data_IF_444625205974
#
_entry.id   IF_444625205974
#
_cell.length_a   1.000
_cell.length_b   1.000
_cell.length_c   1.000
_cell.angle_alpha   90.00
_cell.angle_beta   90.00
_cell.angle_gamma   90.00
#
_symmetry.space_group_name_H-M   'P 1'
#
loop_
_entity.id
_entity.type
_entity.pdbx_description
1 polymer ?
#
# COMPACT_ATOMS: atom_id res chain seq x y z
N UNK A 1 41.12 -18.40 20.26
CA UNK A 1 40.72 -18.83 18.52
C UNK A 1 40.67 -20.16 19.03
N UNK A 2 39.23 -19.96 18.48
CA UNK A 2 38.25 -21.77 18.57
C UNK A 2 38.95 -22.17 16.78
N UNK A 3 38.92 -23.23 16.75
CA UNK A 3 39.51 -24.04 15.19
C UNK A 3 37.89 -24.33 15.17
N UNK A 4 37.37 -23.72 14.12
CA UNK A 4 36.09 -24.69 13.78
C UNK A 4 36.27 -25.10 13.24
N UNK A 5 35.89 -26.97 13.51
CA UNK A 5 37.19 -28.01 12.96
C UNK A 5 36.22 -27.77 11.39
N UNK A 6 36.63 -28.47 10.52
CA UNK A 6 36.97 -28.73 9.00
C UNK A 6 35.42 -29.20 8.86
N UNK A 7 34.88 -29.99 9.19
CA UNK A 7 33.31 -30.51 9.02
C UNK A 7 32.30 -29.48 9.62
N UNK A 8 32.49 -28.72 10.25
CA UNK A 8 31.92 -27.31 10.33
C UNK A 8 31.74 -26.61 9.61
N UNK A 9 32.76 -26.18 9.01
CA UNK A 9 33.03 -25.02 7.91
C UNK A 9 32.54 -25.79 6.86
N UNK A 10 32.21 -27.35 6.49
CA UNK A 10 32.21 -28.30 5.57
C UNK A 10 30.34 -27.41 5.69
N UNK A 11 29.67 -28.08 7.13
CA UNK A 11 28.25 -28.21 6.93
C UNK A 11 27.63 -26.65 6.98
N UNK A 12 28.60 -25.59 7.01
CA UNK A 12 28.20 -24.14 7.21
C UNK A 12 27.98 -23.98 5.70
N UNK A 13 29.33 -24.38 4.86
CA UNK A 13 29.03 -24.14 3.19
C UNK A 13 28.07 -24.90 2.63
N UNK A 14 27.18 -25.60 3.09
CA UNK A 14 26.31 -26.73 2.56
C UNK A 14 24.95 -25.72 3.32
N UNK A 15 24.64 -24.67 3.03
CA UNK A 15 23.13 -24.12 3.03
C UNK A 15 22.21 -25.10 2.03
N UNK A 16 21.92 -25.82 2.81
CA UNK A 16 20.44 -26.11 1.61
C UNK A 16 19.43 -24.94 1.66
N UNK A 17 19.00 -24.52 0.87
CA UNK A 17 17.93 -23.67 0.28
C UNK A 17 16.48 -24.09 -0.39
N UNK A 18 15.37 -23.53 0.80
CA UNK A 18 14.33 -24.88 0.91
C UNK A 18 12.87 -23.61 0.25
N UNK A 19 12.46 -23.81 -0.57
CA UNK A 19 11.25 -23.33 -1.46
C UNK A 19 9.96 -22.65 0.16
N UNK A 20 10.16 -21.26 0.15
CA UNK A 20 9.44 -20.61 1.18
C UNK A 20 10.47 -19.85 2.14
N UNK A 21 11.67 -20.08 2.20
CA UNK A 21 12.86 -19.42 3.14
C UNK A 21 12.83 -18.22 3.02
N UNK A 22 13.06 -17.30 3.94
CA UNK A 22 13.93 -16.08 3.62
C UNK A 22 15.29 -16.18 4.38
N UNK A 23 15.76 -16.04 2.77
CA UNK A 23 17.19 -15.32 3.09
C UNK A 23 17.76 -14.07 2.84
N UNK A 24 18.40 -13.72 3.05
CA UNK A 24 19.42 -12.29 3.26
C UNK A 24 20.64 -12.52 1.89
N UNK A 25 20.48 -11.95 0.95
CA UNK A 25 21.06 -11.52 -0.36
C UNK A 25 21.70 -10.68 -0.89
N UNK A 26 22.86 -10.37 -1.51
CA UNK A 26 23.32 -8.94 -1.82
C UNK A 26 23.63 -9.06 -3.14
N UNK A 27 23.10 -7.50 -3.89
CA UNK A 27 23.01 -7.61 -4.90
C UNK A 27 24.18 -7.83 -5.59
N UNK A 28 24.11 -8.27 -7.16
CA UNK A 28 25.46 -8.25 -7.61
C UNK A 28 25.43 -7.17 -9.06
N UNK A 29 24.29 -7.51 -9.65
CA UNK A 29 24.13 -6.61 -10.80
C UNK A 29 22.44 -6.70 -11.06
N UNK A 30 22.20 -5.30 -11.83
CA UNK A 30 20.92 -4.48 -11.46
C UNK A 30 20.50 -4.45 -12.66
N UNK A 31 19.73 -5.17 -13.57
CA UNK A 31 19.24 -5.02 -14.86
C UNK A 31 17.50 -4.17 -14.97
N UNK A 32 17.33 -3.77 -16.36
CA UNK A 32 15.73 -2.99 -15.98
C UNK A 32 14.27 -3.89 -15.64
N UNK A 33 14.64 -5.37 -15.82
CA UNK A 33 13.69 -6.53 -15.49
C UNK A 33 14.22 -7.15 -14.66
N UNK A 34 15.08 -7.43 -13.98
CA UNK A 34 15.53 -8.90 -13.46
C UNK A 34 16.64 -7.94 -12.26
N UNK A 35 17.10 -8.20 -11.04
CA UNK A 35 17.52 -8.62 -9.69
C UNK A 35 18.47 -9.43 -9.48
N UNK A 36 20.33 -9.30 -10.08
CA UNK A 36 20.58 -10.83 -9.52
C UNK A 36 21.12 -10.73 -7.93
N UNK A 37 21.19 -11.73 -6.99
CA UNK A 37 21.68 -11.43 -6.22
C UNK A 37 22.42 -12.65 -5.46
N UNK A 38 23.42 -12.37 -4.97
CA UNK A 38 24.75 -14.07 -4.24
C UNK A 38 23.88 -13.83 -3.07
N UNK A 39 23.13 -14.95 -2.12
CA UNK A 39 22.30 -15.70 -1.26
C UNK A 39 23.36 -16.77 -0.56
N UNK A 40 24.26 -16.56 -1.00
CA UNK A 40 25.51 -17.45 -0.01
C UNK A 40 25.12 -19.34 -1.22
N UNK A 41 24.29 -19.38 -1.92
CA UNK A 41 24.36 -20.69 -2.45
C UNK A 41 25.17 -20.43 -3.67
N UNK A 42 25.37 -21.61 -4.05
CA UNK A 42 25.98 -22.87 -5.50
C UNK A 42 25.34 -22.19 -6.67
N UNK A 43 24.20 -21.26 -6.85
CA UNK A 43 23.48 -20.38 -7.86
C UNK A 43 23.08 -19.19 -7.52
N UNK A 44 23.36 -17.76 -8.33
CA UNK A 44 22.78 -16.99 -7.91
C UNK A 44 21.13 -16.85 -7.94
N UNK A 45 20.41 -15.67 -7.07
CA UNK A 45 19.17 -15.88 -6.94
C UNK A 45 18.57 -14.57 -7.93
N UNK A 46 17.50 -14.77 -8.60
CA UNK A 46 16.78 -13.66 -9.79
C UNK A 46 15.59 -13.44 -9.04
N UNK A 47 15.81 -11.96 -8.81
CA UNK A 47 14.35 -11.09 -8.47
C UNK A 47 13.95 -10.68 -10.02
N UNK A 48 12.37 -11.20 -10.54
CA UNK A 48 12.02 -10.12 -11.79
C UNK A 48 11.74 -8.75 -11.10
N UNK A 49 11.42 -8.08 -11.94
CA UNK A 49 10.53 -6.84 -12.11
C UNK A 49 8.72 -6.75 -10.95
N UNK A 50 7.88 -7.96 -11.83
CA UNK A 50 6.95 -8.67 -11.42
C UNK A 50 6.99 -8.93 -9.47
N UNK A 51 7.86 -9.51 -9.05
CA UNK A 51 8.26 -10.01 -7.96
C UNK A 51 8.89 -9.20 -6.98
N UNK A 52 9.48 -8.08 -7.20
CA UNK A 52 9.88 -6.69 -6.52
C UNK A 52 9.01 -6.07 -6.06
N UNK A 53 8.42 -5.43 -7.24
CA UNK A 53 7.16 -4.38 -6.68
C UNK A 53 5.50 -4.57 -7.57
N UNK A 54 4.58 -4.32 -7.20
CA UNK A 54 3.24 -4.30 -7.45
C UNK A 54 3.02 -3.35 -8.70
N UNK A 55 4.20 -1.99 -8.37
CA UNK A 55 4.08 -0.83 -9.09
C UNK A 55 4.91 -0.94 -10.42
N UNK A 56 4.37 -1.37 -11.78
CA UNK A 56 5.06 -1.00 -13.10
C UNK A 56 6.02 0.31 -13.51
N UNK A 57 5.58 0.99 -12.96
CA UNK A 57 6.59 2.09 -13.03
C UNK A 57 7.88 2.27 -12.49
N UNK A 58 8.03 1.21 -11.69
CA UNK A 58 9.59 1.62 -10.61
C UNK A 58 10.42 0.96 -11.57
N UNK A 59 11.70 1.62 -11.62
CA UNK A 59 12.86 1.72 -12.23
C UNK A 59 13.38 1.04 -10.93
N UNK A 60 14.40 -0.46 -11.55
CA UNK A 60 14.74 -1.22 -10.63
C UNK A 60 16.04 -0.66 -10.42
N UNK A 61 16.70 -0.09 -11.47
CA UNK A 61 18.46 0.75 -11.50
C UNK A 61 18.26 1.84 -10.65
N UNK A 62 17.21 2.52 -10.10
CA UNK A 62 16.93 3.56 -9.38
C UNK A 62 17.07 3.61 -8.01
N UNK A 63 16.17 1.98 -7.38
CA UNK A 63 15.77 1.96 -6.14
C UNK A 63 17.28 1.02 -5.23
N UNK A 64 17.41 0.38 -7.00
CA UNK A 64 18.43 -0.58 -5.96
C UNK A 64 19.96 -0.06 -6.54
N UNK A 65 20.78 -0.42 -5.69
CA UNK A 65 22.83 -0.45 -6.03
C UNK A 65 23.10 -1.75 -6.12
N UNK A 66 24.17 -1.87 -6.73
CA UNK A 66 24.95 -2.79 -6.42
C UNK A 66 25.81 -2.99 -5.33
N UNK A 67 25.74 -4.28 -4.54
CA UNK A 67 26.11 -4.37 -3.35
C UNK A 67 25.16 -4.01 -1.99
N UNK A 68 24.22 -3.47 -2.33
CA UNK A 68 23.13 -3.62 -1.40
C UNK A 68 22.70 -4.87 -1.03
N UNK A 69 22.22 -4.83 0.29
CA UNK A 69 22.04 -6.49 0.98
C UNK A 69 20.49 -5.95 1.08
N UNK A 70 19.59 -7.44 0.84
CA UNK A 70 18.49 -7.26 0.68
C UNK A 70 18.08 -8.41 1.18
N UNK A 71 16.54 -8.45 2.58
CA UNK A 71 16.11 -10.08 2.93
C UNK A 71 15.02 -9.94 1.92
N UNK A 72 14.71 -11.60 0.83
CA UNK A 72 14.13 -12.09 -0.03
C UNK A 72 13.51 -13.39 0.35
N UNK A 73 12.39 -13.78 -0.42
CA UNK A 73 12.25 -14.90 0.10
C UNK A 73 11.92 -16.15 -1.53
N UNK A 74 12.24 -17.17 -0.84
CA UNK A 74 12.74 -17.95 -1.92
C UNK A 74 11.44 -18.44 -2.70
N UNK A 75 11.47 -18.46 -3.91
CA UNK A 75 10.05 -18.54 -4.58
C UNK A 75 10.01 -20.55 -5.25
N UNK A 76 11.20 -20.65 -5.74
CA UNK A 76 11.95 -21.85 -6.37
C UNK A 76 13.11 -22.06 -6.43
N UNK A 77 13.44 -23.20 -5.68
CA UNK A 77 15.00 -22.94 -5.86
C UNK A 77 15.62 -23.69 -7.23
N UNK A 78 15.11 -24.02 -8.18
CA UNK A 78 15.58 -24.57 -9.28
C UNK A 78 14.28 -24.13 -10.57
N UNK A 79 14.91 -23.01 -11.24
CA UNK A 79 13.79 -22.70 -12.17
C UNK A 79 14.01 -23.13 -13.18
N UNK A 80 14.93 -24.58 -13.49
CA UNK A 80 15.25 -25.66 -15.02
C UNK A 80 16.67 -24.88 -15.64
N UNK A 81 16.73 -23.68 -15.36
CA UNK A 81 18.60 -22.85 -16.00
C UNK A 81 19.29 -23.35 -14.47
N UNK A 82 18.73 -23.73 -13.84
CA UNK A 82 19.89 -23.58 -12.28
C UNK A 82 20.13 -22.70 -11.59
N UNK A 83 19.14 -21.48 -11.85
CA UNK A 83 18.55 -20.22 -10.65
C UNK A 83 17.80 -20.42 -9.83
N UNK A 84 17.81 -19.59 -8.81
CA UNK A 84 17.26 -19.54 -7.64
C UNK A 84 15.93 -18.50 -7.97
N UNK A 85 15.63 -18.51 -8.49
CA UNK A 85 13.42 -17.39 -8.48
C UNK A 85 13.18 -16.94 -7.11
N UNK A 86 13.23 -15.67 -6.65
CA UNK A 86 12.73 -15.17 -5.70
C UNK A 86 11.86 -14.07 -5.78
N UNK A 87 11.75 -13.70 -4.51
CA UNK A 87 10.56 -12.76 -4.54
C UNK A 87 10.79 -11.43 -3.22
N UNK A 88 10.64 -10.26 -3.33
CA UNK A 88 10.92 -9.51 -2.37
C UNK A 88 9.46 -8.91 -1.91
N UNK A 89 8.56 -8.88 -3.18
CA UNK A 89 7.04 -8.44 -3.10
C UNK A 89 6.55 -8.99 -1.86
N UNK A 90 6.45 -10.49 -1.63
CA UNK A 90 5.59 -11.34 -0.71
C UNK A 90 6.09 -11.14 0.87
N UNK A 91 7.17 -10.74 0.86
CA UNK A 91 7.54 -10.55 1.99
C UNK A 91 7.61 -8.86 3.00
N UNK A 92 7.82 -8.24 1.76
CA UNK A 92 7.36 -6.80 1.92
C UNK A 92 5.80 -6.63 2.42
N UNK A 93 4.94 -7.41 1.48
CA UNK A 93 3.23 -7.76 1.52
C UNK A 93 2.92 -8.32 2.84
N UNK A 94 3.81 -9.05 3.76
CA UNK A 94 3.91 -9.43 4.57
C UNK A 94 4.18 -8.61 5.90
N UNK A 95 5.10 -7.75 5.72
CA UNK A 95 5.06 -6.82 6.78
C UNK A 95 4.36 -5.47 6.29
N UNK A 96 4.26 -5.02 5.22
CA UNK A 96 2.83 -3.86 5.13
C UNK A 96 1.36 -4.83 5.50
N UNK A 97 1.12 -6.01 5.38
CA UNK A 97 -0.20 -7.04 5.99
C UNK A 97 0.12 -6.79 7.79
N UNK A 98 0.99 -6.53 8.40
CA UNK A 98 1.34 -6.13 9.77
C UNK A 98 1.29 -4.68 10.68
N UNK A 99 1.52 -3.66 9.27
CA UNK A 99 1.62 -2.54 9.93
C UNK A 99 -0.06 -2.08 9.71
N UNK A 100 -0.61 -2.67 8.57
CA UNK A 100 -2.24 -2.01 7.71
C UNK A 100 -2.68 -2.72 9.25
N UNK A 101 -2.55 -3.56 10.21
CA UNK A 101 -3.17 -4.40 10.99
C UNK A 101 -3.03 -3.27 11.66
N UNK A 102 -1.73 -2.99 12.50
CA UNK A 102 -1.46 -1.87 13.46
C UNK A 102 -2.59 -0.61 12.98
N UNK A 103 -2.43 -0.67 12.20
CA UNK A 103 -3.38 0.89 11.79
C UNK A 103 -4.29 0.86 11.84
N UNK A 104 -5.20 -0.24 11.15
CA UNK A 104 -6.53 -0.40 11.49
C UNK A 104 -6.87 -0.74 12.89
N UNK A 105 -6.16 -1.22 13.63
CA UNK A 105 -6.51 -1.14 15.34
C UNK A 105 -6.44 0.29 16.00
N UNK A 106 -5.72 1.14 15.48
CA UNK A 106 -5.38 2.52 15.85
C UNK A 106 -6.20 3.24 15.35
N UNK A 107 -6.71 3.51 13.93
CA UNK A 107 -7.13 4.12 13.20
C UNK A 107 -6.48 5.47 12.72
N UNK A 108 -5.40 4.64 12.17
CA UNK A 108 -4.19 5.63 11.89
C UNK A 108 -4.52 6.46 10.63
N UNK A 109 -4.29 7.53 9.91
CA UNK A 109 -4.79 8.02 8.96
C UNK A 109 -3.36 7.52 7.92
N UNK A 110 -3.86 7.10 7.40
CA UNK A 110 -2.68 6.50 5.92
C UNK A 110 -2.28 7.23 4.90
N UNK A 111 -1.17 7.61 4.39
CA UNK A 111 -1.40 8.30 2.89
C UNK A 111 -1.02 7.06 1.95
N UNK A 112 -1.06 7.09 0.39
CA UNK A 112 -1.32 6.72 -0.70
C UNK A 112 -1.35 6.82 -1.99
N UNK A 113 -0.64 6.45 -2.78
CA UNK A 113 -0.70 7.15 -4.10
C UNK A 113 -2.08 5.91 -4.78
N UNK A 114 -2.21 6.58 -5.36
CA UNK A 114 -3.69 6.02 -6.77
C UNK A 114 -2.79 5.15 -7.75
N UNK A 115 -2.67 3.85 -7.27
CA UNK A 115 -2.24 3.23 -8.77
C UNK A 115 -2.74 2.63 -10.04
N UNK A 116 -4.36 2.69 -9.26
CA UNK A 116 -5.03 2.14 -10.59
C UNK A 116 -6.32 2.16 -9.71
N UNK A 117 -7.32 3.01 -11.08
CA UNK A 117 -8.90 3.04 -11.05
C UNK A 117 -9.52 1.84 -11.81
N UNK A 118 -10.71 1.67 -10.93
CA UNK A 118 -11.69 0.02 -11.13
C UNK A 118 -12.99 1.04 -11.45
N UNK A 119 -13.91 0.41 -12.23
CA UNK A 119 -14.67 0.85 -12.43
C UNK A 119 -15.96 1.29 -11.20
N UNK A 120 -15.55 0.50 -10.13
CA UNK A 120 -16.46 0.42 -8.71
C UNK A 120 -15.52 1.46 -7.28
N UNK A 121 -14.29 2.06 -7.58
CA UNK A 121 -13.43 2.54 -6.93
C UNK A 121 -12.27 2.74 -7.13
N UNK A 122 -11.04 2.92 -6.47
CA UNK A 122 -9.56 3.31 -6.46
C UNK A 122 -8.55 2.30 -5.69
N UNK A 123 -8.13 1.96 -6.30
CA UNK A 123 -6.51 0.93 -5.84
C UNK A 123 -5.52 2.31 -5.34
N UNK A 124 -5.20 2.02 -4.17
CA UNK A 124 -3.78 2.47 -3.52
C UNK A 124 -2.71 1.41 -3.12
N UNK A 125 -1.98 1.79 -3.33
CA UNK A 125 -0.57 0.99 -3.01
C UNK A 125 0.58 1.18 -1.18
N UNK A 126 0.01 0.66 -0.85
CA UNK A 126 0.74 1.10 0.82
C UNK A 126 1.59 -0.11 1.40
N UNK A 127 3.08 0.40 1.27
CA UNK A 127 3.98 -1.18 1.34
C UNK A 127 3.53 -2.22 0.74
N UNK A 128 3.44 -2.49 -0.57
CA UNK A 128 3.62 -3.35 -1.24
C UNK A 128 1.80 -4.18 -1.35
N UNK A 129 1.33 -3.48 -0.44
CA UNK A 129 -0.04 -4.01 -0.01
C UNK A 129 -1.63 -3.28 -0.88
N UNK A 130 -2.29 -3.49 -1.66
CA UNK A 130 -3.06 -2.81 -2.55
C UNK A 130 -4.19 -2.77 -1.11
N UNK A 131 -4.81 -1.68 -1.22
CA UNK A 131 -5.98 -0.82 -0.61
C UNK A 131 -6.85 -0.76 -2.02
N UNK A 132 -8.36 -1.35 -1.64
CA UNK A 132 -9.40 -0.98 -2.49
C UNK A 132 -9.86 0.00 -1.58
N UNK A 133 -10.33 1.38 -2.00
CA UNK A 133 -10.98 2.10 -2.05
C UNK A 133 -12.88 2.21 -2.81
N UNK A 134 -13.69 1.86 -2.07
CA UNK A 134 -15.00 2.06 -2.72
C UNK A 134 -15.20 3.31 -3.43
N UNK A 135 -15.98 3.66 -4.44
CA UNK A 135 -16.23 5.00 -5.28
C UNK A 135 -17.19 5.87 -4.12
N UNK A 136 -18.00 5.06 -3.25
CA UNK A 136 -19.09 5.63 -2.21
C UNK A 136 -18.19 6.04 -0.90
N UNK A 137 -16.51 5.89 -0.57
CA UNK A 137 -16.19 5.77 0.56
C UNK A 137 -14.52 6.73 -0.38
N UNK A 138 -15.17 7.04 -1.26
CA UNK A 138 -13.43 8.49 -1.56
C UNK A 138 -14.12 9.41 -1.26
N UNK A 139 -15.40 10.61 -1.97
CA UNK A 139 -15.40 11.23 -1.82
C UNK A 139 -16.98 11.12 -0.49
N UNK A 140 -17.38 12.62 -0.39
CA UNK A 140 -18.47 13.13 0.48
C UNK A 140 -19.68 13.04 -0.97
N UNK A 141 -19.52 13.59 -1.96
CA UNK A 141 -20.38 13.43 -2.61
C UNK A 141 -20.44 12.42 -4.12
N UNK A 142 -21.27 11.82 -4.20
CA UNK A 142 -21.11 10.70 -5.36
C UNK A 142 -20.24 11.16 -7.08
N UNK A 143 -19.02 11.12 -6.58
CA UNK A 143 -18.44 11.63 -7.86
C UNK A 143 -18.40 10.24 -9.01
N UNK A 144 -18.70 11.02 -10.05
CA UNK A 144 -18.70 9.59 -11.29
C UNK A 144 -17.27 10.15 -11.82
N UNK A 145 -16.20 10.84 -11.98
CA UNK A 145 -14.88 10.53 -12.94
C UNK A 145 -14.45 10.71 -11.85
N UNK A 146 -14.00 9.24 -11.42
CA UNK A 146 -12.89 8.86 -10.17
C UNK A 146 -11.36 9.26 -11.25
N UNK A 147 -11.26 9.41 -12.49
CA UNK A 147 -9.69 9.29 -13.12
C UNK A 147 -9.21 10.53 -12.74
N UNK A 148 -9.84 11.43 -11.72
CA UNK A 148 -8.88 12.92 -11.23
C UNK A 148 -7.85 12.19 -9.97
N UNK A 149 -8.17 11.38 -9.77
CA UNK A 149 -7.51 10.98 -8.31
C UNK A 149 -6.25 9.51 -9.07
N UNK A 150 -5.94 9.25 -10.09
CA UNK A 150 -4.76 9.10 -10.70
C UNK A 150 -3.19 9.67 -10.54
N UNK A 151 -2.40 8.91 -9.94
CA UNK A 151 -1.23 9.42 -9.10
C UNK A 151 -1.44 10.55 -8.81
N UNK A 152 -2.36 10.56 -7.75
CA UNK A 152 -2.75 11.48 -6.71
C UNK A 152 -2.59 10.99 -5.62
N UNK A 153 -2.28 11.79 -4.49
CA UNK A 153 -1.51 10.94 -2.39
C UNK A 153 -2.63 11.24 -2.31
N UNK A 154 -3.78 10.16 -1.90
CA UNK A 154 -4.78 10.09 -0.97
C UNK A 154 -4.90 9.91 0.77
N UNK A 155 -5.64 10.56 1.55
CA UNK A 155 -5.46 10.15 2.91
C UNK A 155 -6.96 9.40 2.79
N UNK A 156 -6.77 8.28 3.85
CA UNK A 156 -7.50 7.32 4.20
C UNK A 156 -7.53 6.37 5.56
N UNK A 157 -8.65 6.35 5.98
CA UNK A 157 -8.16 5.35 7.15
C UNK A 157 -8.95 3.68 6.61
N UNK A 158 -8.29 2.91 7.33
CA UNK A 158 -8.86 1.58 6.97
C UNK A 158 -9.98 1.27 8.02
N UNK A 159 -11.22 0.54 7.02
CA UNK A 159 -12.30 0.40 7.30
C UNK A 159 -12.59 -1.10 7.60
N UNK A 160 -11.90 -1.87 6.86
CA UNK A 160 -12.23 -3.03 6.89
C UNK A 160 -10.90 -4.13 6.44
N UNK A 161 -9.85 -4.60 7.34
CA UNK A 161 -9.09 -5.63 7.10
C UNK A 161 -9.32 -7.51 7.25
N UNK A 162 -9.03 -7.43 5.64
CA UNK A 162 -9.16 -9.44 5.95
C UNK A 162 -7.98 -9.88 5.29
N UNK A 163 -6.38 -10.40 6.23
CA UNK A 163 -6.25 -10.76 5.77
C UNK A 163 -5.84 -12.30 4.83
N UNK A 164 -7.08 -13.02 5.10
CA UNK A 164 -7.18 -14.28 4.64
C UNK A 164 -7.67 -13.85 2.98
N UNK A 165 -7.98 -13.13 2.67
CA UNK A 165 -8.62 -12.40 1.58
C UNK A 165 -7.30 -11.61 0.37
N UNK A 166 -6.68 -11.10 1.35
CA UNK A 166 -5.71 -10.13 0.91
C UNK A 166 -6.67 -9.05 0.41
N UNK A 167 -7.40 -8.34 1.58
CA UNK A 167 -8.80 -7.61 0.86
C UNK A 167 -8.70 -6.78 2.05
N UNK A 168 -8.33 -5.26 1.61
CA UNK A 168 -7.83 -3.83 2.84
C UNK A 168 -8.88 -3.14 2.04
N UNK A 169 -9.92 -2.41 2.85
CA UNK A 169 -10.85 -1.39 2.47
C UNK A 169 -10.80 -0.21 3.46
N UNK A 170 -10.35 0.73 2.36
CA UNK A 170 -9.91 2.18 3.04
C UNK A 170 -11.21 3.09 2.82
N UNK A 171 -11.37 4.07 3.82
CA UNK A 171 -12.12 5.19 4.26
C UNK A 171 -11.82 6.01 3.62
N UNK A 172 -11.90 7.12 2.96
CA UNK A 172 -11.72 8.72 2.69
C UNK A 172 -12.75 9.25 3.32
N UNK A 173 -14.11 8.68 3.37
CA UNK A 173 -14.84 10.03 3.78
C UNK A 173 -15.28 10.25 5.37
N UNK A 174 -14.69 9.14 6.01
CA UNK A 174 -14.71 9.90 7.50
C UNK A 174 -13.75 10.83 7.85
N UNK A 175 -12.69 11.04 7.34
CA UNK A 175 -11.63 12.20 7.07
C UNK A 175 -12.34 13.63 6.49
N UNK A 176 -12.81 13.14 5.45
CA UNK A 176 -13.36 14.50 5.18
C UNK A 176 -14.80 14.94 5.74
N UNK A 177 -15.47 13.89 6.39
CA UNK A 177 -16.82 14.35 7.44
C UNK A 177 -16.16 14.87 8.69
N UNK A 178 -15.13 14.71 9.26
CA UNK A 178 -14.57 14.88 10.33
C UNK A 178 -14.14 16.31 10.61
N UNK A 179 -13.49 16.69 9.33
CA UNK A 179 -12.51 17.44 8.85
C UNK A 179 -13.61 18.70 8.77
N UNK A 180 -14.71 18.18 8.08
CA UNK A 180 -16.16 19.61 7.92
C UNK A 180 -16.89 19.79 9.19
N UNK A 181 -16.77 18.69 9.70
CA UNK A 181 -17.42 18.61 11.57
C UNK A 181 -16.51 19.73 11.73
N UNK A 182 -15.30 19.91 12.34
CA UNK A 182 -14.31 20.57 12.93
C UNK A 182 -14.80 22.10 11.77
N UNK A 183 -14.12 22.53 10.99
CA UNK A 183 -14.60 23.65 10.46
C UNK A 183 -15.93 24.14 10.31
N UNK A 184 -17.39 23.47 10.96
CA UNK A 184 -18.16 23.55 10.88
C UNK A 184 -18.60 24.13 12.52
N UNK A 185 -18.19 23.30 13.14
CA UNK A 185 -18.00 23.99 14.57
C UNK A 185 -17.11 25.13 14.90
N UNK A 186 -16.22 25.40 13.81
CA UNK A 186 -15.27 26.71 13.77
C UNK A 186 -15.84 27.73 13.14
N UNK A 187 -15.95 28.00 12.52
CA UNK A 187 -17.40 28.78 11.86
C UNK A 187 -18.38 28.94 12.49
N UNK A 188 -18.82 28.16 13.53
CA UNK A 188 -20.27 28.23 14.40
C UNK A 188 -19.55 29.10 15.11
N UNK A 189 -18.64 28.50 16.17
CA UNK A 189 -18.13 29.39 17.06
C UNK A 189 -17.82 30.54 16.74
N UNK A 190 -17.36 30.99 15.79
CA UNK A 190 -16.85 32.62 15.33
C UNK A 190 -17.98 33.47 14.61
N UNK A 191 -19.53 32.60 14.58
CA UNK A 191 -20.62 33.89 14.21
C UNK A 191 -21.30 33.84 15.26
N UNK A 192 -21.88 35.15 15.25
CA UNK A 192 -22.75 35.92 16.01
C UNK A 192 -24.37 35.65 15.57
N UNK A 193 -25.39 35.43 16.29
CA UNK A 193 -26.78 35.85 15.31
C UNK A 193 -26.58 37.64 15.12
N UNK A 194 -26.67 37.79 13.72
CA UNK A 194 -26.67 39.07 13.51
C UNK A 194 -25.98 39.26 12.36
N UNK A 195 -24.90 38.51 12.45
CA UNK A 195 -23.84 38.58 11.26
C UNK A 195 -23.90 38.32 9.97
N UNK A 196 -23.41 38.90 9.07
CA UNK A 196 -23.32 38.75 8.14
C UNK A 196 -22.63 37.90 7.41
N UNK A 197 -22.86 36.78 6.01
CA UNK A 197 -21.98 35.91 5.66
C UNK A 197 -22.32 35.71 4.41
N UNK A 198 -21.13 35.74 3.38
CA UNK A 198 -21.49 35.92 2.31
C UNK A 198 -21.24 34.16 2.07
N UNK A 199 -22.41 33.31 1.62
CA UNK A 199 -22.40 32.00 1.20
C UNK A 199 -22.71 31.60 0.06
N UNK A 200 -21.88 30.43 -0.44
CA UNK A 200 -22.76 29.84 -2.24
C UNK A 200 -23.81 28.61 -1.89
N UNK A 201 -25.01 28.70 -2.20
CA UNK A 201 -26.40 28.32 -2.22
C UNK A 201 -25.78 27.01 -3.26
N UNK A 202 -25.63 25.62 -3.01
CA UNK A 202 -25.46 24.73 -3.18
C UNK A 202 -26.79 23.90 -3.40
N UNK A 203 -27.72 23.77 -3.00
CA UNK A 203 -29.05 23.25 -2.89
C UNK A 203 -30.10 24.03 -1.90
N UNK A 204 -31.06 24.93 -3.21
CA UNK A 204 -32.61 25.43 -3.12
C UNK A 204 -33.07 23.83 -2.32
N UNK A 205 -33.89 23.72 -1.40
CA UNK A 205 -34.80 22.38 -1.14
C UNK A 205 -36.15 23.74 -1.45
N UNK A 206 -36.80 23.18 -2.68
CA UNK A 206 -38.01 23.62 -2.52
C UNK A 206 -39.61 22.98 -1.44
N UNK A 207 -38.92 22.53 -0.71
CA UNK A 207 -39.92 21.93 0.16
C UNK A 207 -40.10 23.69 1.20
N UNK A 208 -40.97 24.16 0.67
CA UNK A 208 -41.87 24.61 1.25
C UNK A 208 -43.10 23.89 1.96
N UNK A 209 -42.53 23.56 3.81
CA UNK A 209 -43.54 22.82 4.37
C UNK A 209 -45.25 23.69 4.41
N UNK A 210 -45.90 22.98 3.86
CA UNK A 210 -47.32 24.25 3.70
C UNK A 210 -47.42 25.39 5.33
N UNK A 211 -47.37 26.16 4.75
CA UNK A 211 -47.49 26.92 5.55
C UNK A 211 -49.30 26.76 6.64
N UNK A 212 -49.30 26.82 7.62
CA UNK A 212 -50.67 26.60 8.55
C UNK A 212 -51.92 27.34 8.15
N UNK A 213 -51.19 28.62 7.18
CA UNK A 213 -52.40 29.21 6.67
C UNK A 213 -52.92 28.83 5.16
N UNK A 214 -52.62 27.70 4.43
CA UNK A 214 -53.01 27.09 3.26
C UNK A 214 -53.90 25.80 3.72
N UNK A 215 -54.20 25.40 4.67
CA UNK A 215 -54.88 24.25 5.09
C UNK A 215 -56.53 24.81 5.35
#
# INVERSE_FOLDING_TARGET
MSELSFEQMLDESFKTIHNGEVVEGTVIDVKPEEIILNIGYKADGIITKNEYSNDPSVDLTKVVSVGDTMTVKVLKVNDGEGQVLLTYKRLAAEKGNERLREAFENKEVLKATVTQILGGGICATVDEVRVFIPASLVSDSYEKDLGKYEGQEIEFVISEFNPRRNRVIGDRRQLLVAERAEKQKELFARLQVGDRVDGVIKNCLLYTSPSPRDA
#
